data_IF_300119574936
#
_entry.id   IF_300119574936
#
_cell.length_a   1.000
_cell.length_b   1.000
_cell.length_c   1.000
_cell.angle_alpha   90.00
_cell.angle_beta   90.00
_cell.angle_gamma   90.00
#
_symmetry.space_group_name_H-M   'P 1'
#
loop_
_entity.id
_entity.type
_entity.pdbx_description
1 polymer ?
#
# COMPACT_ATOMS: atom_id res chain seq x y z
N UNK A 1 -17.39 2.10 -23.10
CA UNK A 1 -16.69 2.87 -21.25
C UNK A 1 -15.26 3.21 -21.17
N UNK A 2 -15.61 4.30 -21.11
CA UNK A 2 -13.94 4.87 -20.28
C UNK A 2 -13.25 3.91 -19.40
N UNK A 3 -12.38 3.68 -19.77
CA UNK A 3 -11.46 2.27 -18.89
C UNK A 3 -11.36 3.23 -17.47
N UNK A 4 -11.63 3.08 -16.15
CA UNK A 4 -11.19 3.12 -15.15
C UNK A 4 -9.58 3.79 -15.12
N UNK A 5 -9.08 4.53 -14.29
CA UNK A 5 -8.12 5.02 -13.69
C UNK A 5 -7.23 4.05 -13.18
N UNK A 6 -5.81 3.81 -12.94
CA UNK A 6 -5.10 2.85 -12.45
C UNK A 6 -5.06 3.38 -10.82
N UNK A 7 -4.88 4.65 -10.28
CA UNK A 7 -5.15 5.24 -9.08
C UNK A 7 -6.54 4.85 -8.48
N UNK A 8 -7.59 4.84 -9.52
CA UNK A 8 -8.85 4.52 -8.95
C UNK A 8 -8.95 3.08 -8.48
N UNK A 9 -8.34 2.24 -9.25
CA UNK A 9 -8.35 0.78 -9.38
C UNK A 9 -8.04 0.05 -8.20
N UNK A 10 -6.35 0.90 -7.72
CA UNK A 10 -5.47 0.87 -6.56
C UNK A 10 -6.32 1.01 -5.57
N UNK A 11 -7.02 2.35 -5.84
CA UNK A 11 -8.03 3.25 -3.88
C UNK A 11 -8.86 1.89 -3.41
N UNK A 12 -9.52 1.22 -4.78
CA UNK A 12 -10.71 0.10 -4.34
C UNK A 12 -10.34 -1.04 -3.81
N UNK A 13 -8.86 -1.48 -4.22
CA UNK A 13 -8.24 -2.70 -4.14
C UNK A 13 -7.29 -2.50 -2.61
N UNK A 14 -7.26 -1.45 -2.29
CA UNK A 14 -6.71 -1.06 -0.72
C UNK A 14 -7.55 -0.63 0.36
N UNK A 15 -8.87 -0.79 -0.50
CA UNK A 15 -10.27 -0.43 0.56
C UNK A 15 -10.67 -2.07 0.48
N UNK A 16 -10.35 -2.70 -0.28
CA UNK A 16 -10.84 -3.87 -0.59
C UNK A 16 -9.88 -5.13 0.86
N UNK A 17 -8.93 -4.99 0.58
CA UNK A 17 -8.06 -5.51 1.58
C UNK A 17 -8.32 -5.07 3.07
N UNK A 18 -8.47 -3.93 3.62
CA UNK A 18 -8.83 -3.56 4.14
C UNK A 18 -10.28 -3.80 5.21
N UNK A 19 -11.16 -4.28 4.32
CA UNK A 19 -12.41 -4.74 4.25
C UNK A 19 -13.51 -3.36 4.40
N UNK A 20 -13.13 -2.06 3.76
CA UNK A 20 -13.73 -1.05 3.90
C UNK A 20 -14.23 -0.23 2.55
N UNK A 21 -15.37 0.34 2.34
CA UNK A 21 -16.17 0.57 1.33
C UNK A 21 -15.40 2.15 0.77
N UNK A 22 -15.17 2.19 -0.40
CA UNK A 22 -14.97 3.80 -0.47
C UNK A 22 -15.45 5.31 0.29
N UNK A 23 -16.75 4.90 0.94
CA UNK A 23 -17.83 5.97 1.39
C UNK A 23 -17.50 5.70 2.66
N UNK A 24 -16.68 4.77 3.17
CA UNK A 24 -16.66 4.50 4.95
C UNK A 24 -14.91 5.34 4.41
N UNK A 25 -14.06 4.63 4.13
CA UNK A 25 -12.52 5.40 3.82
C UNK A 25 -12.80 6.77 3.55
N UNK A 26 -13.69 7.89 2.79
CA UNK A 26 -13.84 8.83 2.82
C UNK A 26 -14.42 9.65 4.28
N UNK A 27 -15.43 8.96 5.03
CA UNK A 27 -15.49 9.24 6.23
C UNK A 27 -14.27 9.55 7.32
N UNK A 28 -13.66 7.97 7.14
CA UNK A 28 -12.39 7.70 8.12
C UNK A 28 -11.64 9.35 7.35
N UNK A 29 -11.19 9.55 6.60
CA UNK A 29 -10.37 10.63 5.83
C UNK A 29 -11.08 12.16 6.07
N UNK A 30 -12.27 12.63 6.64
CA UNK A 30 -12.97 13.63 6.82
C UNK A 30 -13.23 14.41 5.52
N UNK A 31 -13.65 13.22 4.21
CA UNK A 31 -13.32 13.65 3.21
C UNK A 31 -15.06 14.39 2.77
N UNK A 32 -14.92 14.87 1.59
CA UNK A 32 -16.78 14.82 0.97
C UNK A 32 -17.36 13.53 0.49
N UNK A 33 -18.51 12.92 0.62
CA UNK A 33 -19.33 11.82 0.36
C UNK A 33 -18.79 11.98 -1.22
N UNK A 34 -18.61 10.41 -1.64
CA UNK A 34 -18.45 10.65 -3.16
C UNK A 34 -17.09 11.24 -4.07
N UNK A 35 -16.10 11.96 -2.78
CA UNK A 35 -15.29 12.72 -4.01
C UNK A 35 -14.14 11.18 -4.06
N UNK A 36 -13.78 10.19 -3.71
CA UNK A 36 -12.90 9.24 -4.11
C UNK A 36 -13.47 8.60 -5.40
N UNK A 37 -14.64 8.79 -5.99
CA UNK A 37 -15.29 8.44 -6.87
C UNK A 37 -14.95 9.62 -8.15
N UNK A 38 -14.66 10.37 -7.77
CA UNK A 38 -14.11 11.44 -8.94
C UNK A 38 -13.01 10.93 -9.57
N UNK A 39 -11.95 10.16 -8.54
CA UNK A 39 -10.67 9.96 -9.96
C UNK A 39 -10.98 8.45 -10.82
N UNK A 40 -12.39 7.90 -10.61
CA UNK A 40 -12.99 7.13 -11.78
C UNK A 40 -12.94 7.60 -12.94
N UNK A 41 -12.69 8.65 -13.55
CA UNK A 41 -13.05 9.20 -14.37
C UNK A 41 -11.78 10.20 -14.89
N UNK A 42 -10.37 9.79 -14.71
CA UNK A 42 -9.45 10.74 -14.88
C UNK A 42 -9.01 12.35 -14.38
N UNK A 43 -9.77 12.47 -13.20
CA UNK A 43 -9.80 13.60 -12.35
C UNK A 43 -8.34 12.81 -11.64
N UNK A 44 -7.47 13.65 -11.05
CA UNK A 44 -5.89 13.75 -10.52
C UNK A 44 -6.06 14.21 -8.88
N UNK A 45 -5.46 13.44 -7.92
CA UNK A 45 -5.87 13.98 -6.51
C UNK A 45 -4.81 14.81 -6.59
N UNK A 46 -4.97 16.10 -5.71
CA UNK A 46 -3.75 17.11 -5.33
C UNK A 46 -2.74 15.71 -4.59
N UNK A 47 -1.36 16.78 -4.83
CA UNK A 47 -0.53 15.98 -3.89
C UNK A 47 -0.88 15.72 -2.38
N UNK A 48 -1.21 16.51 -1.45
CA UNK A 48 -1.87 16.42 -0.37
C UNK A 48 -2.40 15.18 -0.33
N UNK A 49 -3.86 14.98 -0.94
CA UNK A 49 -4.58 13.56 -1.00
C UNK A 49 -4.36 12.49 -0.83
N UNK A 50 -3.25 12.35 -2.16
CA UNK A 50 -2.40 11.57 -2.45
C UNK A 50 -1.33 11.13 -1.20
N UNK A 51 -1.10 11.79 -0.27
CA UNK A 51 -0.04 11.60 1.01
C UNK A 51 -0.93 11.09 1.43
N UNK A 52 -1.96 12.03 2.09
CA UNK A 52 -2.77 11.38 3.03
C UNK A 52 -3.52 9.54 2.45
N UNK A 53 -4.23 9.88 1.66
CA UNK A 53 -4.33 8.10 1.32
C UNK A 53 -3.18 7.04 1.09
N UNK A 54 -1.90 7.36 0.49
CA UNK A 54 -0.87 6.64 1.00
C UNK A 54 -0.53 6.32 2.16
N UNK A 55 -0.68 7.39 3.10
CA UNK A 55 -0.39 7.19 4.73
C UNK A 55 -1.29 5.95 5.46
N UNK A 56 -2.64 6.83 5.14
CA UNK A 56 -4.25 5.83 5.42
C UNK A 56 -4.06 4.67 4.61
N UNK A 57 -3.71 4.19 3.96
CA UNK A 57 -3.44 2.70 3.36
C UNK A 57 -1.96 2.08 3.82
N UNK A 58 -1.41 2.64 3.97
CA UNK A 58 0.48 2.25 4.69
C UNK A 58 1.12 1.91 3.33
N UNK A 59 0.97 2.56 2.10
CA UNK A 59 1.50 2.43 0.68
C UNK A 59 2.37 3.37 0.48
N UNK A 60 3.02 2.98 -0.97
CA UNK A 60 3.59 4.07 -1.20
C UNK A 60 2.71 5.67 -2.60
N UNK A 61 2.76 6.50 -2.13
CA UNK A 61 1.96 7.71 -3.15
C UNK A 61 2.47 7.03 -4.88
N UNK A 62 4.04 7.02 -5.00
CA UNK A 62 4.37 5.67 -6.41
C UNK A 62 3.47 4.29 -6.63
N UNK A 63 3.36 3.84 -5.71
CA UNK A 63 1.92 3.01 -5.75
C UNK A 63 0.44 3.17 -6.07
N UNK A 64 0.17 4.24 -5.88
CA UNK A 64 -1.01 4.65 -5.98
C UNK A 64 -1.41 5.17 -7.32
N UNK A 65 -0.03 5.92 -7.33
CA UNK A 65 -0.27 6.49 -8.99
C UNK A 65 -0.12 5.77 -10.34
N UNK A 66 0.29 4.52 -9.63
CA UNK A 66 0.21 3.29 -10.90
C UNK A 66 1.88 4.06 -11.54
N UNK A 67 2.44 4.61 -11.34
CA UNK A 67 3.56 4.59 -11.67
C UNK A 67 4.35 3.47 -11.18
N UNK A 68 4.97 2.98 -12.43
CA UNK A 68 5.76 1.81 -11.79
C UNK A 68 7.10 2.18 -10.64
N UNK A 69 7.26 1.68 -9.55
CA UNK A 69 8.57 1.25 -8.71
C UNK A 69 8.97 1.52 -9.49
N UNK A 70 10.10 1.99 -10.49
CA UNK A 70 11.37 1.55 -10.92
C UNK A 70 11.89 2.22 -9.42
N UNK A 71 12.20 1.68 -8.54
CA UNK A 71 12.79 0.87 -7.50
C UNK A 71 12.75 -0.17 -7.05
N UNK A 72 12.06 -1.61 -7.99
CA UNK A 72 12.77 -2.69 -7.88
C UNK A 72 14.36 -2.51 -7.58
N UNK A 73 15.15 -1.68 -8.20
CA UNK A 73 16.34 -1.48 -8.56
C UNK A 73 17.41 -2.21 -7.61
N UNK A 74 16.43 -2.11 -5.93
CA UNK A 74 17.30 -2.34 -4.72
C UNK A 74 16.60 -3.88 -4.34
N UNK A 75 17.45 -5.01 -5.76
CA UNK A 75 16.81 -6.30 -5.02
C UNK A 75 16.89 -6.83 -3.78
N UNK A 76 15.72 -7.62 -2.87
CA UNK A 76 15.83 -7.65 -1.62
C UNK A 76 17.10 -8.05 -1.20
N UNK A 77 18.10 -8.55 -1.81
CA UNK A 77 19.39 -8.35 -1.83
C UNK A 77 19.97 -7.43 -1.63
N UNK A 78 19.77 -6.07 -2.18
CA UNK A 78 20.82 -4.80 -2.02
C UNK A 78 19.96 -4.57 -0.82
N UNK A 79 18.46 -4.45 -0.64
CA UNK A 79 18.28 -4.02 0.74
C UNK A 79 18.42 -3.90 1.84
N UNK A 80 18.21 -5.69 1.49
CA UNK A 80 19.59 -6.49 2.83
C UNK A 80 20.76 -6.14 2.82
N UNK A 81 21.67 -5.82 1.68
CA UNK A 81 22.70 -5.51 1.92
C UNK A 81 23.33 -4.53 2.66
N UNK A 82 22.35 -3.00 2.42
CA UNK A 82 22.30 -2.23 2.97
C UNK A 82 21.96 -2.09 4.58
N UNK A 83 21.07 -3.05 5.47
CA UNK A 83 20.87 -3.38 6.61
C UNK A 83 21.84 -3.34 7.57
N UNK A 84 22.33 -2.53 8.56
CA UNK A 84 23.35 -2.81 9.70
C UNK A 84 23.43 -4.08 10.22
N UNK A 85 23.99 -4.90 10.98
CA UNK A 85 24.25 -6.02 11.46
C UNK A 85 22.98 -5.57 12.57
N UNK A 86 22.83 -5.37 13.51
CA UNK A 86 21.60 -4.86 14.61
C UNK A 86 20.21 -5.79 13.40
N UNK A 87 20.30 -4.50 12.71
CA UNK A 87 18.64 -4.94 11.59
C UNK A 87 18.57 -5.94 11.21
N UNK A 88 19.96 -6.39 10.70
CA UNK A 88 20.13 -8.29 9.88
C UNK A 88 20.05 -9.22 11.12
N UNK A 89 20.17 -9.10 12.31
CA UNK A 89 19.78 -10.04 13.18
C UNK A 89 18.77 -9.90 13.62
N UNK A 90 17.96 -8.83 13.89
CA UNK A 90 16.13 -8.28 14.15
C UNK A 90 15.66 -9.08 12.99
N UNK A 91 15.57 -8.73 11.90
CA UNK A 91 15.25 -9.62 10.91
C UNK A 91 15.12 -11.24 10.70
N UNK A 92 16.32 -11.57 10.85
CA UNK A 92 16.45 -12.89 11.07
C UNK A 92 15.67 -13.22 12.23
N UNK A 93 15.90 -13.05 13.29
CA UNK A 93 14.60 -13.86 14.39
C UNK A 93 13.47 -13.68 14.18
N UNK A 94 12.83 -12.46 13.55
CA UNK A 94 11.78 -12.21 12.79
C UNK A 94 11.29 -13.59 11.97
N UNK A 95 12.13 -13.35 10.52
CA UNK A 95 11.80 -15.06 9.88
C UNK A 95 11.75 -15.99 10.45
N UNK A 96 12.60 -16.33 11.45
CA UNK A 96 12.85 -17.42 12.09
C UNK A 96 11.15 -17.98 12.92
N UNK A 97 11.30 -16.72 13.62
CA UNK A 97 9.62 -16.67 14.42
C UNK A 97 8.78 -17.04 13.52
N UNK A 98 8.47 -16.56 12.40
CA UNK A 98 7.48 -16.70 11.16
C UNK A 98 7.41 -18.01 10.79
N UNK A 99 8.72 -18.79 10.36
CA UNK A 99 8.97 -20.07 9.98
C UNK A 99 8.23 -21.31 10.86
N UNK A 100 8.62 -20.87 12.22
CA UNK A 100 8.67 -21.99 13.56
C UNK A 100 6.68 -21.87 13.35
N UNK A 101 6.47 -20.81 13.27
CA UNK A 101 4.92 -20.33 13.41
C UNK A 101 3.94 -21.00 12.47
N UNK A 102 4.40 -21.17 11.19
CA UNK A 102 4.16 -22.04 9.89
C UNK A 102 4.09 -23.16 10.24
N UNK A 103 5.28 -23.94 10.83
CA UNK A 103 5.95 -25.39 11.05
C UNK A 103 5.11 -26.01 12.19
N UNK A 104 4.37 -25.19 13.51
CA UNK A 104 4.00 -25.69 14.03
C UNK A 104 2.55 -25.17 14.50
N UNK A 105 1.89 -25.10 12.98
CA UNK A 105 0.51 -24.51 12.81
C UNK A 105 0.12 -25.89 12.91
N UNK A 106 0.49 -26.86 12.36
CA UNK A 106 -0.59 -28.42 11.74
C UNK A 106 -0.67 -29.54 13.08
N UNK A 107 -1.09 -28.75 14.47
CA UNK A 107 -1.10 -29.89 15.37
C UNK A 107 -2.89 -28.98 16.25
#
# INVERSE_FOLDING_TARGET
>A
MSKETLFYIRLREQASIKNKSMNQVERELGYPRNSLNNYKNGTEPSGERLLELADYFMVSPHYLMGKRETDEGASLKERFQALNFEQKGALCSICQSWVASQLFKNH
#
